data_IF_847714482621
#
_entry.id   IF_847714482621
#
_cell.length_a   1.000
_cell.length_b   1.000
_cell.length_c   1.000
_cell.angle_alpha   90.00
_cell.angle_beta   90.00
_cell.angle_gamma   90.00
#
_symmetry.space_group_name_H-M   'P 1'
#
loop_
_entity.id
_entity.type
_entity.pdbx_description
1 polymer ?
#
# COMPACT_ATOMS: atom_id res chain seq x y z
N UNK A 1 23.71 -4.87 3.74
CA UNK A 1 23.61 -3.48 4.56
C UNK A 1 22.59 -2.73 4.44
N UNK A 2 21.97 -2.16 5.70
CA UNK A 2 20.41 -1.77 6.35
C UNK A 2 20.12 -0.69 4.87
N UNK A 3 19.65 -0.38 4.09
CA UNK A 3 18.96 0.72 2.68
C UNK A 3 18.66 1.96 4.05
N UNK A 4 18.07 1.16 4.93
CA UNK A 4 17.32 2.44 5.39
C UNK A 4 17.83 3.69 6.66
N UNK A 5 18.97 3.70 6.92
CA UNK A 5 19.69 4.12 7.93
C UNK A 5 20.83 5.15 6.40
N UNK A 6 20.71 4.56 5.32
CA UNK A 6 21.64 5.07 4.47
C UNK A 6 20.59 5.94 3.07
N UNK A 7 19.77 6.09 3.43
CA UNK A 7 18.41 6.79 2.78
C UNK A 7 18.36 7.82 3.64
N UNK A 8 18.39 9.20 3.72
CA UNK A 8 17.90 10.52 4.04
C UNK A 8 16.69 11.16 3.27
N UNK A 9 15.60 11.57 4.19
CA UNK A 9 14.80 12.10 3.73
C UNK A 9 14.53 13.57 4.66
N UNK A 10 14.79 14.91 3.94
CA UNK A 10 14.15 16.14 4.31
C UNK A 10 12.47 16.85 4.17
N UNK A 11 11.95 17.02 4.23
CA UNK A 11 11.90 16.52 6.12
C UNK A 11 11.71 15.07 6.18
N UNK A 12 12.36 14.79 7.58
CA UNK A 12 12.68 13.13 7.39
C UNK A 12 11.31 12.23 7.84
N UNK A 13 10.56 13.19 8.40
CA UNK A 13 8.84 12.64 9.25
C UNK A 13 7.54 12.71 8.13
N UNK A 14 7.27 14.12 8.44
CA UNK A 14 6.28 14.77 7.75
C UNK A 14 6.68 15.76 6.70
N UNK A 15 5.38 16.12 5.83
CA UNK A 15 5.51 17.52 5.08
C UNK A 15 3.88 18.03 5.48
N UNK A 16 4.57 19.14 5.51
CA UNK A 16 2.95 19.61 5.75
C UNK A 16 2.17 20.70 4.76
N UNK A 17 1.20 20.48 5.09
CA UNK A 17 0.03 21.41 4.01
C UNK A 17 -0.80 22.23 4.45
N UNK A 18 -1.34 23.36 4.52
CA UNK A 18 -2.46 23.91 4.73
C UNK A 18 -4.48 23.31 4.47
N UNK A 19 -4.91 23.29 5.32
CA UNK A 19 -5.83 22.58 4.59
C UNK A 19 -7.17 23.35 3.44
N UNK A 20 -6.81 24.22 2.84
CA UNK A 20 -7.23 25.34 1.82
C UNK A 20 -7.24 24.59 0.66
N UNK A 21 -8.45 25.56 -0.17
CA UNK A 21 -9.04 25.34 -1.42
C UNK A 21 -7.51 25.56 -2.50
N UNK A 22 -6.63 25.63 -1.72
CA UNK A 22 -5.70 26.31 -2.77
C UNK A 22 -4.17 25.37 -3.39
N UNK A 23 -3.80 25.04 -4.12
CA UNK A 23 -2.60 24.41 -4.56
C UNK A 23 -1.52 24.56 -4.07
N UNK A 24 -0.70 23.48 -3.30
CA UNK A 24 0.29 23.55 -2.98
C UNK A 24 1.60 23.10 -3.11
N UNK A 25 2.69 23.55 -2.97
CA UNK A 25 3.80 22.02 -3.99
C UNK A 25 4.93 22.69 -2.34
N UNK A 26 4.85 21.46 -1.83
CA UNK A 26 6.30 20.93 -1.31
C UNK A 26 7.31 19.92 -1.74
N UNK A 27 8.68 20.74 -1.38
CA UNK A 27 9.55 19.75 -1.42
C UNK A 27 10.37 18.52 -0.62
N UNK A 28 10.34 17.66 -0.96
CA UNK A 28 11.03 16.52 -0.71
C UNK A 28 12.31 16.58 -0.30
N UNK A 29 13.56 16.38 -0.53
CA UNK A 29 14.59 16.07 -0.60
C UNK A 29 15.35 14.42 -0.15
N UNK A 30 15.43 13.82 -1.25
CA UNK A 30 15.83 12.32 -1.21
C UNK A 30 17.66 12.50 -1.26
N UNK A 31 18.28 11.71 -0.45
CA UNK A 31 19.89 11.99 -0.37
C UNK A 31 20.06 10.40 -0.22
N UNK A 32 20.96 9.67 -1.37
CA UNK A 32 21.68 8.47 -1.46
C UNK A 32 23.37 8.60 -0.80
N UNK A 33 23.39 8.15 0.49
CA UNK A 33 24.57 7.92 1.36
C UNK A 33 24.71 6.00 1.05
N UNK A 34 24.27 5.77 0.27
CA UNK A 34 24.53 3.91 0.01
C UNK A 34 25.69 3.62 -0.84
N UNK A 35 26.30 2.83 -1.17
CA UNK A 35 27.46 2.78 -1.60
C UNK A 35 27.04 2.21 -3.25
N UNK A 36 25.84 2.12 -3.63
CA UNK A 36 25.46 1.76 -4.49
C UNK A 36 24.50 2.39 -4.83
N UNK A 37 24.05 2.47 -6.43
CA UNK A 37 22.74 3.06 -7.35
C UNK A 37 21.25 2.83 -6.28
N UNK A 38 20.72 3.36 -5.95
CA UNK A 38 19.34 2.88 -5.19
C UNK A 38 18.31 3.33 -6.41
N UNK A 39 17.12 2.64 -6.37
CA UNK A 39 16.09 3.40 -7.35
C UNK A 39 14.57 3.06 -6.75
N UNK A 40 13.73 3.98 -7.19
CA UNK A 40 12.89 4.61 -6.26
C UNK A 40 11.22 4.55 -7.00
N UNK A 41 10.23 4.44 -6.04
CA UNK A 41 9.06 4.34 -6.53
C UNK A 41 8.04 5.40 -5.38
N UNK A 42 7.74 6.12 -5.99
CA UNK A 42 6.73 7.17 -4.91
C UNK A 42 5.43 6.44 -4.91
N UNK A 43 4.72 6.51 -3.90
CA UNK A 43 2.97 6.17 -4.14
C UNK A 43 2.60 7.23 -3.16
N UNK A 44 0.78 6.97 -3.14
CA UNK A 44 0.01 8.06 -2.39
C UNK A 44 -0.95 7.53 -2.12
N UNK A 45 -1.61 8.02 -0.85
CA UNK A 45 -2.97 7.03 -0.89
C UNK A 45 -4.18 7.96 -1.29
N UNK A 46 -4.21 9.04 -1.61
CA UNK A 46 -4.95 10.01 -2.80
C UNK A 46 -4.23 10.38 -3.61
N UNK A 47 -4.66 9.78 -4.92
CA UNK A 47 -4.07 10.34 -6.53
C UNK A 47 -4.82 11.31 -6.79
N UNK A 48 -6.09 11.55 -6.53
CA UNK A 48 -6.95 12.84 -7.29
C UNK A 48 -6.70 13.70 -6.57
N UNK A 49 -6.42 13.97 -5.13
CA UNK A 49 -5.92 14.89 -4.51
C UNK A 49 -4.18 15.45 -4.33
N UNK A 50 -3.46 14.33 -4.74
CA UNK A 50 -2.01 14.31 -4.20
C UNK A 50 -1.50 13.94 -5.73
N UNK A 51 -0.53 14.56 -6.30
CA UNK A 51 0.88 14.62 -7.33
C UNK A 51 1.93 15.10 -7.12
N UNK A 52 2.80 13.95 -7.61
CA UNK A 52 4.15 14.39 -7.55
C UNK A 52 5.29 13.98 -8.55
N UNK A 53 5.75 14.83 -8.40
CA UNK A 53 6.90 14.50 -9.79
C UNK A 53 8.71 14.24 -9.12
N UNK A 54 9.73 13.78 -9.43
CA UNK A 54 9.09 12.25 -10.84
C UNK A 54 8.85 11.22 -9.33
N UNK A 55 7.56 10.18 -10.52
CA UNK A 55 7.00 9.02 -9.24
C UNK A 55 8.29 7.81 -9.14
N UNK A 56 8.94 7.85 -10.52
CA UNK A 56 9.62 6.89 -10.68
C UNK A 56 11.41 7.34 -10.73
N UNK A 57 12.58 7.07 -10.06
CA UNK A 57 13.71 7.65 -10.04
C UNK A 57 14.98 6.70 -9.86
N UNK A 58 15.94 6.86 -10.04
CA UNK A 58 17.52 6.24 -9.44
C UNK A 58 18.24 7.55 -8.88
N UNK A 59 18.90 7.12 -7.69
CA UNK A 59 19.69 8.08 -7.15
C UNK A 59 21.50 7.32 -7.42
N UNK A 60 22.26 7.86 -7.46
CA UNK A 60 23.92 7.62 -7.91
C UNK A 60 24.84 7.60 -6.51
N UNK A 61 25.31 6.79 -6.46
CA UNK A 61 25.83 6.88 -4.69
C UNK A 61 26.24 8.29 -4.54
N UNK A 62 26.35 8.76 -3.50
CA UNK A 62 26.30 10.03 -2.79
C UNK A 62 25.39 11.21 -3.35
N UNK A 63 24.52 10.90 -4.04
CA UNK A 63 23.64 11.97 -5.28
C UNK A 63 22.36 12.19 -4.11
N UNK A 64 21.55 13.25 -4.26
CA UNK A 64 20.52 13.58 -3.96
C UNK A 64 19.61 14.03 -4.80
N UNK A 65 18.07 14.21 -4.47
CA UNK A 65 16.99 14.48 -5.92
C UNK A 65 15.99 15.12 -4.85
N UNK A 66 15.74 16.27 -5.01
CA UNK A 66 14.43 16.84 -4.74
C UNK A 66 12.88 16.47 -5.13
N UNK A 67 12.25 16.17 -4.69
CA UNK A 67 11.24 15.82 -5.29
C UNK A 67 9.38 16.63 -5.10
N UNK A 68 8.46 17.18 -5.92
CA UNK A 68 7.78 17.78 -5.76
C UNK A 68 6.77 17.21 -5.61
N UNK A 69 5.77 17.56 -4.50
CA UNK A 69 4.55 16.89 -3.88
C UNK A 69 3.60 18.11 -4.03
N UNK A 70 2.46 17.83 -4.72
CA UNK A 70 1.43 18.47 -5.42
C UNK A 70 0.12 17.95 -4.06
N UNK A 71 -0.03 19.28 -3.66
CA UNK A 71 -1.47 19.29 -3.40
C UNK A 71 -2.75 20.25 -3.53
N UNK A 72 -3.94 19.05 -4.13
CA UNK A 72 -4.83 20.40 -4.62
C UNK A 72 -5.61 20.94 -4.51
N UNK A 73 -5.60 20.71 -2.76
CA UNK A 73 -6.49 21.66 -2.16
C UNK A 73 -7.42 21.02 -1.12
N UNK A 74 -8.06 21.69 -0.33
CA UNK A 74 -9.24 20.94 0.05
C UNK A 74 -10.48 21.65 -0.30
N UNK A 75 -11.19 20.98 -0.51
CA UNK A 75 -12.79 21.54 -0.82
C UNK A 75 -13.16 22.27 0.62
N UNK A 76 -13.98 23.43 0.78
CA UNK A 76 -14.40 24.50 1.84
C UNK A 76 -15.49 23.22 2.94
N UNK A 77 -15.30 23.17 3.61
CA UNK A 77 -15.92 22.36 4.57
C UNK A 77 -16.09 20.72 4.33
N UNK A 78 -14.79 20.12 3.94
CA UNK A 78 -14.40 19.39 4.11
C UNK A 78 -13.30 18.54 4.84
N UNK A 79 -13.54 18.22 5.83
CA UNK A 79 -12.52 17.45 6.79
C UNK A 79 -11.25 16.68 5.97
N UNK A 80 -9.98 17.35 6.57
CA UNK A 80 -8.95 16.45 5.70
C UNK A 80 -8.72 14.96 5.99
N UNK A 81 -8.18 14.40 5.49
CA UNK A 81 -8.02 12.91 5.94
C UNK A 81 -6.53 12.93 6.91
N UNK A 82 -6.03 12.90 7.88
CA UNK A 82 -5.25 12.99 8.73
C UNK A 82 -4.53 11.42 8.49
N UNK A 83 -4.58 10.17 7.89
CA UNK A 83 -4.38 9.22 7.12
C UNK A 83 -4.15 8.75 6.15
N UNK A 84 -3.67 10.03 5.44
CA UNK A 84 -2.76 10.13 4.49
C UNK A 84 -1.17 10.48 4.60
N UNK A 85 -0.84 9.74 3.20
CA UNK A 85 0.40 9.49 3.34
C UNK A 85 1.70 9.44 1.75
N UNK A 86 2.32 9.69 1.95
CA UNK A 86 3.59 9.19 0.97
C UNK A 86 4.40 8.02 1.03
N UNK A 87 4.40 7.07 0.33
CA UNK A 87 4.90 6.22 0.47
C UNK A 87 6.19 5.86 -0.97
N UNK A 88 7.30 5.96 0.11
CA UNK A 88 8.87 5.43 -0.90
C UNK A 88 8.92 3.89 -0.72
N UNK A 89 8.94 3.51 -1.85
CA UNK A 89 9.48 2.29 -2.16
C UNK A 89 10.94 2.33 -2.89
N UNK A 90 11.82 1.50 -2.36
CA UNK A 90 13.30 1.79 -2.57
C UNK A 90 13.87 0.23 -2.48
N UNK A 91 15.14 -0.04 -3.62
CA UNK A 91 15.54 -1.26 -3.85
C UNK A 91 17.37 -0.43 -4.05
N UNK A 92 17.80 -1.74 -4.20
CA UNK A 92 19.40 -1.60 -4.34
C UNK A 92 19.63 -2.07 -6.42
N UNK A 93 19.67 -0.98 -6.75
CA UNK A 93 20.40 -1.48 -8.23
C UNK A 93 21.34 -2.87 -8.28
N UNK A 94 21.17 -3.85 -8.51
CA UNK A 94 22.18 -4.75 -9.12
C UNK A 94 23.32 -3.93 -9.53
N UNK A 95 24.23 -4.65 -9.47
CA UNK A 95 25.73 -4.43 -10.23
C UNK A 95 26.06 -4.81 -11.47
N UNK A 96 25.43 -5.86 -11.45
CA UNK A 96 25.41 -6.13 -13.24
C UNK A 96 24.39 -5.42 -14.11
N UNK A 97 23.70 -4.22 -13.59
CA UNK A 97 22.70 -3.66 -14.51
C UNK A 97 22.85 -3.13 -15.33
N UNK A 98 21.86 -2.99 -16.34
CA UNK A 98 22.86 -2.17 -17.62
C UNK A 98 22.44 -0.69 -17.53
N UNK A 99 23.47 0.40 -17.82
CA UNK A 99 23.48 1.50 -17.51
C UNK A 99 22.01 2.43 -17.73
N UNK A 100 21.30 1.96 -18.65
CA UNK A 100 20.49 2.83 -19.48
C UNK A 100 19.10 2.53 -18.69
N UNK A 101 19.26 2.03 -17.73
CA UNK A 101 18.00 1.03 -16.82
C UNK A 101 16.64 2.21 -16.71
N UNK A 102 15.95 1.71 -17.83
CA UNK A 102 14.21 2.30 -17.10
C UNK A 102 13.42 2.24 -15.96
N UNK A 103 13.80 2.70 -14.84
CA UNK A 103 13.32 2.76 -13.59
C UNK A 103 12.32 2.35 -13.83
N UNK A 104 11.04 2.59 -14.26
CA UNK A 104 9.86 2.32 -14.70
C UNK A 104 9.41 1.25 -14.69
N UNK A 105 9.91 0.53 -15.98
CA UNK A 105 9.98 -0.68 -16.54
C UNK A 105 10.50 -1.85 -15.86
N UNK A 106 11.17 -1.67 -14.94
CA UNK A 106 12.02 -2.26 -14.16
C UNK A 106 11.09 -2.35 -12.91
N UNK A 107 10.08 -1.69 -12.41
CA UNK A 107 9.65 -1.95 -11.44
C UNK A 107 8.13 -2.71 -12.23
N UNK A 108 7.85 -2.74 -13.20
CA UNK A 108 6.66 -3.14 -14.13
C UNK A 108 7.11 -4.93 -13.90
N UNK A 109 8.23 -4.90 -14.54
CA UNK A 109 8.95 -6.26 -14.47
C UNK A 109 9.29 -7.34 -13.50
N UNK A 110 8.04 -8.58 -13.47
CA UNK A 110 7.82 -9.14 -12.95
C UNK A 110 8.92 -10.52 -12.06
N UNK A 111 9.81 -10.53 -12.91
CA UNK A 111 11.76 -11.31 -13.06
C UNK A 111 12.44 -10.10 -11.59
N UNK A 112 12.20 -9.27 -12.56
CA UNK A 112 13.08 -8.46 -11.70
C UNK A 112 12.51 -7.96 -10.29
N UNK A 113 11.41 -8.41 -10.22
CA UNK A 113 10.48 -7.95 -8.74
C UNK A 113 10.91 -8.73 -8.01
N UNK A 114 11.32 -10.29 -8.44
CA UNK A 114 11.61 -11.00 -7.69
C UNK A 114 12.94 -11.36 -7.18
N UNK A 115 13.67 -11.01 -8.20
CA UNK A 115 15.22 -10.52 -7.91
C UNK A 115 16.00 -9.26 -6.73
N UNK A 116 14.68 -8.40 -6.85
CA UNK A 116 14.68 -7.22 -6.15
C UNK A 116 14.59 -7.38 -4.90
N UNK A 117 13.59 -8.25 -4.37
CA UNK A 117 12.67 -8.50 -3.40
C UNK A 117 13.43 -8.15 -1.85
N UNK A 118 14.28 -8.63 -2.17
CA UNK A 118 14.88 -9.12 -0.48
C UNK A 118 15.80 -7.57 -0.25
N UNK A 119 15.92 -6.54 -1.54
CA UNK A 119 16.38 -5.58 -1.16
C UNK A 119 15.68 -4.31 -1.09
N UNK A 120 14.24 -4.60 -1.10
CA UNK A 120 13.03 -3.65 -1.27
C UNK A 120 12.96 -3.09 0.09
N UNK A 121 12.43 -2.10 0.64
CA UNK A 121 12.41 -1.55 1.44
C UNK A 121 11.59 -0.42 1.28
N UNK A 122 10.47 0.32 2.21
CA UNK A 122 9.35 0.99 2.04
C UNK A 122 9.53 2.10 3.19
N UNK A 123 9.54 3.13 3.16
CA UNK A 123 9.59 4.31 4.19
C UNK A 123 8.29 5.42 3.92
N UNK A 124 7.59 5.79 4.65
CA UNK A 124 6.17 6.34 4.93
C UNK A 124 6.58 7.87 5.58
N UNK A 125 6.29 8.96 4.38
CA UNK A 125 6.76 10.29 5.03
C UNK A 125 4.74 10.66 5.07
N UNK A 126 4.81 10.78 5.84
CA UNK A 126 3.12 11.31 6.76
C UNK A 126 2.93 12.95 6.20
N UNK A 127 1.18 13.00 6.17
CA UNK A 127 1.18 14.44 5.52
C UNK A 127 0.50 14.97 6.90
N UNK A 128 1.03 16.05 7.44
CA UNK A 128 0.67 16.94 8.58
C UNK A 128 -0.15 17.79 7.75
N UNK A 129 -1.62 17.99 8.46
CA UNK A 129 -2.36 19.48 7.97
C UNK A 129 -2.73 20.48 9.24
N UNK A 130 -1.90 21.71 8.82
CA UNK A 130 -1.48 22.93 9.64
C UNK A 130 -3.17 23.14 10.35
N UNK A 131 -2.61 23.28 11.98
CA UNK A 131 -4.11 23.42 12.83
C UNK A 131 -4.52 21.64 13.10
N UNK A 132 -4.20 20.81 12.84
CA UNK A 132 -4.78 19.58 12.91
C UNK A 132 -3.66 18.50 13.66
N UNK A 133 -3.35 17.66 14.94
CA UNK A 133 -2.60 16.72 15.48
C UNK A 133 -2.46 15.43 14.83
N UNK A 134 -1.22 15.17 14.47
CA UNK A 134 -0.76 14.33 13.66
C UNK A 134 -1.21 13.21 14.91
N UNK A 135 -1.97 12.29 14.23
CA UNK A 135 -2.49 10.76 15.18
C UNK A 135 -1.15 10.13 15.22
N UNK A 136 -0.37 10.03 16.46
CA UNK A 136 0.64 9.29 16.41
C UNK A 136 -0.04 7.63 16.49
N UNK A 137 0.67 7.05 15.66
CA UNK A 137 0.24 5.35 15.59
C UNK A 137 1.41 5.05 16.85
N UNK A 138 0.59 4.13 17.83
CA UNK A 138 1.01 3.24 19.19
C UNK A 138 2.60 2.61 18.40
N UNK A 139 3.73 2.89 19.10
CA UNK A 139 4.66 2.91 18.93
C UNK A 139 4.76 0.95 18.55
N UNK A 140 5.32 0.45 17.29
CA UNK A 140 5.68 -0.79 16.50
C UNK A 140 6.24 -1.26 17.17
N UNK A 141 5.97 -2.18 17.61
CA UNK A 141 6.36 -3.12 19.23
C UNK A 141 7.65 -4.09 18.38
N UNK A 142 8.92 -3.42 18.65
CA UNK A 142 10.17 -4.02 18.87
C UNK A 142 10.18 -4.83 19.15
N UNK A 143 10.58 -6.28 19.02
CA UNK A 143 10.08 -7.45 19.33
C UNK A 143 10.48 -8.12 20.50
N UNK A 144 9.49 -8.62 21.41
CA UNK A 144 9.22 -9.26 22.55
C UNK A 144 10.50 -10.44 22.57
N UNK A 145 11.54 -10.82 23.33
CA UNK A 145 12.32 -11.41 23.56
C UNK A 145 11.46 -12.73 24.03
N UNK A 146 11.19 -13.53 23.60
CA UNK A 146 11.06 -14.82 24.01
C UNK A 146 11.19 -15.27 25.61
N UNK A 147 9.92 -15.43 26.39
CA UNK A 147 10.61 -16.58 28.00
C UNK A 147 9.22 -17.29 28.07
N UNK A 148 9.95 -18.34 27.22
CA UNK A 148 9.54 -20.02 27.84
C UNK A 148 9.14 -20.20 28.85
N UNK A 149 7.68 -20.38 29.41
CA UNK A 149 7.56 -21.44 30.58
C UNK A 149 5.98 -22.51 30.15
N UNK A 150 6.77 -23.54 30.03
CA UNK A 150 5.61 -24.62 29.76
C UNK A 150 5.43 -25.05 31.08
N UNK A 151 3.85 -25.90 30.93
CA UNK A 151 2.89 -26.76 31.71
C UNK A 151 1.83 -26.28 32.60
N UNK A 152 0.90 -26.46 32.62
CA UNK A 152 -0.13 -27.46 31.86
C UNK A 152 -1.08 -27.53 32.38
N UNK A 153 -2.34 -28.14 31.36
CA UNK A 153 -3.35 -28.74 32.22
C UNK A 153 -4.50 -28.00 32.53
N UNK A 154 -6.20 -28.32 31.98
CA UNK A 154 -6.75 -29.67 31.36
C UNK A 154 -8.42 -29.03 31.46
N UNK A 155 -8.53 -30.06 30.58
CA UNK A 155 -9.87 -29.98 30.07
C UNK A 155 -11.29 -28.90 30.00
N UNK A 156 -12.25 -29.21 28.63
CA UNK A 156 -13.19 -29.88 28.07
C UNK A 156 -14.55 -29.20 29.16
N UNK A 157 -15.54 -28.85 28.02
CA UNK A 157 -16.68 -29.35 27.78
C UNK A 157 -17.23 -28.72 26.86
N UNK A 158 -18.28 -29.12 25.90
CA UNK A 158 -19.25 -29.39 24.83
C UNK A 158 -20.89 -28.99 25.46
N UNK A 159 -20.99 -27.74 25.09
CA UNK A 159 -22.44 -27.83 24.81
C UNK A 159 -23.05 -26.68 23.82
N UNK A 160 -24.06 -27.41 22.99
CA UNK A 160 -25.15 -26.82 21.59
C UNK A 160 -26.19 -26.36 21.88
N UNK A 161 -27.09 -25.03 21.66
CA UNK A 161 -28.23 -25.24 21.52
C UNK A 161 -28.65 -24.62 20.53
N UNK A 162 -29.18 -25.15 19.92
CA UNK A 162 -30.47 -24.31 18.67
C UNK A 162 -31.45 -24.16 19.54
N UNK A 163 -32.66 -22.93 19.02
CA UNK A 163 -33.90 -22.54 19.20
C UNK A 163 -34.50 -21.66 18.04
N UNK A 164 -35.21 -22.27 17.24
CA UNK A 164 -36.26 -21.48 16.31
C UNK A 164 -37.69 -21.63 17.04
N UNK A 165 -37.95 -19.97 16.85
CA UNK A 165 -39.52 -19.87 16.75
C UNK A 165 -39.99 -19.01 15.44
N UNK A 166 -41.56 -19.67 15.00
CA UNK A 166 -41.94 -19.28 13.80
C UNK A 166 -42.78 -18.22 13.76
N UNK A 167 -43.51 -17.32 13.14
CA UNK A 167 -44.64 -16.62 12.57
C UNK A 167 -45.61 -15.96 13.27
N UNK A 168 -46.12 -14.87 13.18
CA UNK A 168 -46.78 -15.03 11.77
C UNK A 168 -47.24 -14.15 10.92
N UNK A 169 -48.00 -13.74 9.33
CA UNK A 169 -47.94 -12.63 8.58
C UNK A 169 -49.72 -12.15 8.66
N UNK A 170 -49.87 -10.46 8.44
CA UNK A 170 -50.58 -10.32 7.83
C UNK A 170 -50.44 -9.53 6.59
N UNK A 171 -50.65 -9.99 5.24
CA UNK A 171 -52.01 -9.80 4.30
C UNK A 171 -52.01 -8.14 3.60
N UNK A 172 -52.09 -8.27 2.12
CA UNK A 172 -52.49 -7.39 1.05
C UNK A 172 -52.74 -6.13 1.55
N UNK A 173 -52.40 -5.23 0.44
CA UNK A 173 -52.92 -4.77 -0.82
C UNK A 173 -52.37 -4.65 -2.30
N UNK A 174 -53.57 -4.82 -3.38
CA UNK A 174 -53.48 -4.83 -4.77
C UNK A 174 -54.08 -3.21 -4.79
N UNK A 175 -53.40 -2.67 -5.84
CA UNK A 175 -54.15 -2.03 -6.90
C UNK A 175 -53.37 -1.26 -8.11
N UNK A 176 -52.89 -1.87 -8.72
CA UNK A 176 -53.18 -1.81 -10.26
C UNK A 176 -52.73 -0.44 -10.78
N UNK A 177 -52.57 -0.58 -11.90
CA UNK A 177 -52.88 0.44 -13.18
C UNK A 177 -51.63 0.00 -14.19
N UNK A 178 -51.89 -0.26 -15.86
CA UNK A 178 -51.51 -0.71 -16.91
C UNK A 178 -50.51 0.09 -17.93
N UNK A 179 -50.25 -0.85 -18.39
CA UNK A 179 -49.61 -0.67 -19.83
C UNK A 179 -48.70 0.35 -20.29
N UNK A 180 -47.69 0.09 -20.57
CA UNK A 180 -47.08 0.14 -22.22
C UNK A 180 -45.95 0.07 -22.26
N UNK A 181 -45.34 -0.63 -23.92
CA UNK A 181 -44.61 -0.54 -24.81
C UNK A 181 -43.02 -1.65 -24.50
N UNK A 182 -43.03 -2.53 -25.15
CA UNK A 182 -42.08 -2.97 -26.05
C UNK A 182 -40.14 -2.65 -25.87
N UNK A 183 -39.30 -3.69 -25.73
CA UNK A 183 -38.35 -3.77 -26.49
C UNK A 183 -36.97 -3.30 -26.14
N UNK A 184 -36.11 -3.86 -25.21
CA UNK A 184 -35.02 -3.92 -25.50
C UNK A 184 -33.79 -5.04 -24.70
N UNK A 185 -34.07 -6.50 -25.21
CA UNK A 185 -33.01 -7.27 -24.19
C UNK A 185 -31.97 -6.91 -24.48
N UNK A 186 -30.54 -6.55 -23.09
CA UNK A 186 -29.39 -6.93 -23.23
C UNK A 186 -28.80 -6.42 -21.98
N UNK A 187 -29.31 -7.54 -21.14
CA UNK A 187 -29.16 -7.58 -19.63
C UNK A 187 -26.96 -7.99 -19.70
N UNK A 188 -26.58 -7.09 -19.08
CA UNK A 188 -25.05 -7.11 -18.95
C UNK A 188 -24.66 -8.22 -17.45
N UNK A 189 -24.33 -9.41 -17.75
CA UNK A 189 -23.60 -10.02 -16.87
C UNK A 189 -22.33 -9.71 -16.27
N UNK A 190 -22.00 -9.43 -14.87
CA UNK A 190 -20.38 -9.16 -14.93
C UNK A 190 -19.75 -10.51 -14.97
N UNK A 191 -18.95 -11.29 -15.61
CA UNK A 191 -17.61 -12.35 -15.58
C UNK A 191 -16.94 -12.21 -14.16
N UNK A 192 -17.24 -13.14 -13.49
CA UNK A 192 -16.30 -13.20 -12.28
C UNK A 192 -15.00 -13.85 -12.98
N UNK A 193 -13.50 -13.28 -12.59
CA UNK A 193 -12.81 -14.16 -13.25
C UNK A 193 -12.21 -14.58 -11.95
N UNK A 194 -11.87 -15.94 -11.78
CA UNK A 194 -10.98 -16.67 -11.03
C UNK A 194 -10.08 -16.23 -10.67
N UNK A 195 -9.97 -15.88 -9.40
CA UNK A 195 -8.79 -15.64 -8.43
C UNK A 195 -7.70 -17.68 -8.55
N UNK A 196 -6.50 -17.60 -9.58
CA UNK A 196 -6.18 -18.75 -9.23
C UNK A 196 -4.78 -18.91 -7.85
N UNK A 197 -5.07 -19.80 -7.12
CA UNK A 197 -3.87 -20.27 -6.06
C UNK A 197 -2.81 -20.85 -6.77
N UNK A 198 -1.69 -20.81 -6.35
CA UNK A 198 -0.50 -21.16 -6.93
C UNK A 198 -0.02 -21.59 -5.41
N UNK A 199 -0.96 -23.05 -5.34
CA UNK A 199 0.05 -24.01 -4.42
C UNK A 199 1.23 -24.40 -4.74
N UNK A 200 2.76 -23.48 -3.94
CA UNK A 200 3.79 -24.49 -4.70
C UNK A 200 4.21 -25.83 -3.39
N UNK A 201 3.56 -26.78 -4.25
CA UNK A 201 4.45 -28.49 -3.71
C UNK A 201 5.92 -28.05 -4.36
N UNK A 202 6.94 -28.71 -2.97
CA UNK A 202 8.14 -29.02 -3.06
C UNK A 202 8.66 -29.58 -4.09
N UNK A 203 9.87 -28.67 -4.86
CA UNK A 203 11.34 -29.43 -5.80
C UNK A 203 11.49 -30.29 -4.88
N UNK A 204 12.02 -31.48 -5.37
CA UNK A 204 12.75 -32.29 -4.82
C UNK A 204 14.19 -32.02 -5.54
N UNK A 205 15.63 -32.19 -4.53
CA UNK A 205 16.67 -31.30 -5.03
C UNK A 205 17.45 -33.00 -6.23
N UNK A 206 17.71 -31.66 -7.33
CA UNK A 206 19.01 -33.12 -8.16
C UNK A 206 19.94 -33.70 -7.98
N UNK A 207 19.28 -34.81 -7.81
CA UNK A 207 20.80 -35.81 -7.48
C UNK A 207 21.82 -35.32 -8.78
N UNK A 208 23.17 -35.67 -7.86
CA UNK A 208 24.42 -36.01 -8.10
C UNK A 208 24.80 -36.67 -9.70
N UNK A 209 25.08 -36.30 -10.71
CA UNK A 209 25.86 -37.57 -11.59
C UNK A 209 27.10 -37.68 -11.65
N UNK A 210 28.21 -38.73 -11.33
CA UNK A 210 29.47 -39.00 -11.38
C UNK A 210 29.32 -38.47 -12.64
#
# INVERSE_FOLDING_TARGET
ADLEHKITFDPPKYVTFKPIPEEQIKEVTIANAHNQAVMFKMKKTRPGVFKMKPVFFSLQPKTQKTIKLHYTGCPQGVKPNLKDRFSVIMAIVPKDAPPDWDVEKVWEDQKMQVELADSVKRRVIRIHYEGYEIPVDPPEKSEKKSKKKKKGGSQETIEESHKKVQSPIPVSFQQAFSAAASANAHGVTPTVQPIVYIVYQGLQPRGTVE
#
